data_IF_152822359796
#
_entry.id   IF_152822359796
#
_cell.length_a   1.000
_cell.length_b   1.000
_cell.length_c   1.000
_cell.angle_alpha   90.00
_cell.angle_beta   90.00
_cell.angle_gamma   90.00
#
_symmetry.space_group_name_H-M   'P 1'
#
loop_
_entity.id
_entity.type
_entity.pdbx_description
1 polymer ?
#
# COMPACT_ATOMS: atom_id res chain seq x y z
N UNK A 1 -47.26 -31.17 -4.38
CA UNK A 1 -46.26 -30.57 -5.27
C UNK A 1 -44.95 -30.85 -4.30
N UNK A 2 -44.32 -31.57 -4.71
CA UNK A 2 -43.08 -31.31 -3.98
C UNK A 2 -42.02 -30.68 -4.64
N UNK A 3 -41.58 -29.15 -2.50
CA UNK A 3 -40.94 -28.14 -3.21
C UNK A 3 -39.26 -29.07 -2.47
N UNK A 4 -38.57 -29.93 -4.04
CA UNK A 4 -37.79 -30.19 -4.09
C UNK A 4 -35.87 -29.59 -4.18
N UNK A 5 -35.98 -28.62 -2.93
CA UNK A 5 -34.55 -27.89 -3.25
C UNK A 5 -33.34 -28.75 -2.25
N UNK A 6 -32.99 -29.10 -2.88
CA UNK A 6 -31.51 -30.34 -2.41
C UNK A 6 -30.96 -29.77 -1.29
N UNK A 7 -30.21 -30.14 -0.53
CA UNK A 7 -29.01 -29.37 0.06
C UNK A 7 -27.61 -29.39 -0.72
N UNK A 8 -27.73 -30.04 -1.74
CA UNK A 8 -26.88 -29.46 -2.76
C UNK A 8 -27.20 -28.10 -3.98
N UNK A 9 -28.26 -27.82 -4.16
CA UNK A 9 -28.37 -26.65 -4.77
C UNK A 9 -28.81 -25.23 -3.96
N UNK A 10 -29.13 -25.44 -2.20
CA UNK A 10 -28.87 -24.37 -1.72
C UNK A 10 -27.33 -24.10 -1.25
N UNK A 11 -26.37 -25.29 -1.26
CA UNK A 11 -24.85 -25.22 -1.08
C UNK A 11 -24.30 -24.54 -2.07
N UNK A 12 -24.78 -24.85 -3.51
CA UNK A 12 -24.53 -24.27 -4.94
C UNK A 12 -24.60 -22.82 -4.66
N UNK A 13 -26.27 -22.01 -4.41
CA UNK A 13 -26.69 -20.97 -4.32
C UNK A 13 -26.27 -20.10 -3.15
N UNK A 14 -25.17 -20.67 -2.16
CA UNK A 14 -24.68 -19.86 -1.25
C UNK A 14 -23.20 -20.03 -1.40
N UNK A 15 -22.77 -20.57 -2.37
CA UNK A 15 -21.37 -21.02 -2.92
C UNK A 15 -21.48 -19.48 -4.15
N UNK A 16 -22.56 -19.40 -5.01
CA UNK A 16 -22.58 -18.20 -5.50
C UNK A 16 -23.23 -17.28 -5.35
N UNK A 17 -23.75 -17.41 -4.28
CA UNK A 17 -24.10 -15.72 -3.62
C UNK A 17 -22.71 -15.39 -3.06
N UNK A 18 -21.78 -16.23 -2.31
CA UNK A 18 -20.32 -15.89 -1.70
C UNK A 18 -19.51 -15.57 -2.88
N UNK A 19 -19.45 -15.79 -3.96
CA UNK A 19 -18.51 -15.68 -4.78
C UNK A 19 -19.21 -14.00 -6.06
N UNK A 20 -20.40 -14.10 -5.88
CA UNK A 20 -21.29 -13.02 -6.51
C UNK A 20 -20.87 -11.57 -5.26
N UNK A 21 -21.01 -12.09 -4.26
CA UNK A 21 -20.26 -10.78 -3.23
C UNK A 21 -18.76 -10.35 -3.06
N UNK A 22 -18.18 -11.41 -3.25
CA UNK A 22 -17.18 -10.87 -3.56
C UNK A 22 -16.45 -10.63 -4.69
N UNK A 23 -17.07 -10.95 -5.73
CA UNK A 23 -17.01 -10.49 -7.41
C UNK A 23 -16.81 -8.47 -7.41
N UNK A 24 -17.41 -7.71 -6.35
CA UNK A 24 -17.45 -5.75 -6.40
C UNK A 24 -16.21 -5.20 -6.01
N UNK A 25 -15.19 -6.18 -4.99
CA UNK A 25 -13.84 -4.98 -4.91
C UNK A 25 -13.01 -5.63 -4.60
N UNK A 26 -11.64 -5.32 -5.00
CA UNK A 26 -10.32 -5.92 -4.74
C UNK A 26 -9.89 -5.86 -2.70
N UNK A 27 -9.75 -6.91 -2.48
CA UNK A 27 -9.22 -6.77 -1.27
C UNK A 27 -7.89 -6.87 -1.47
N UNK A 28 -7.28 -5.83 -0.60
CA UNK A 28 -5.66 -5.09 -0.58
C UNK A 28 -4.88 -5.71 1.04
N UNK A 29 -4.16 -5.78 1.03
CA UNK A 29 -2.95 -5.78 2.04
C UNK A 29 -1.90 -5.44 1.59
N UNK A 30 -1.81 -3.83 2.54
CA UNK A 30 -0.54 -3.22 2.58
C UNK A 30 0.11 -3.45 3.89
N UNK A 31 1.72 -3.80 3.71
CA UNK A 31 2.36 -3.68 4.97
C UNK A 31 3.23 -2.56 4.72
N UNK A 32 3.70 -1.82 5.92
CA UNK A 32 4.87 -1.26 5.85
C UNK A 32 5.69 -0.98 6.11
N UNK A 33 6.84 -0.13 6.29
CA UNK A 33 8.14 -0.09 7.46
C UNK A 33 7.83 0.53 8.17
N UNK A 34 7.31 1.78 8.57
CA UNK A 34 6.92 2.35 9.06
C UNK A 34 5.74 1.97 9.94
N UNK A 35 5.72 2.21 11.66
CA UNK A 35 4.40 1.56 12.54
C UNK A 35 3.27 2.92 12.48
N UNK A 36 3.67 4.18 11.78
CA UNK A 36 2.96 5.26 12.20
C UNK A 36 2.90 5.74 11.04
N UNK A 37 3.66 7.19 10.31
CA UNK A 37 3.06 7.52 9.26
C UNK A 37 2.79 7.27 8.20
N UNK A 38 3.07 6.25 7.48
CA UNK A 38 2.59 5.50 6.47
C UNK A 38 0.91 4.66 6.74
N UNK A 39 1.06 4.05 7.37
CA UNK A 39 0.14 3.15 8.22
C UNK A 39 -1.09 3.97 8.31
N UNK A 40 -0.88 5.44 9.29
CA UNK A 40 -2.05 6.44 9.48
C UNK A 40 -2.35 6.86 8.38
N UNK A 41 -1.42 7.04 6.99
CA UNK A 41 -1.81 8.28 6.19
C UNK A 41 -2.92 7.03 5.45
N UNK A 42 -2.29 5.85 5.54
CA UNK A 42 -3.52 5.20 4.57
C UNK A 42 -4.64 5.10 5.01
N UNK A 43 -4.76 4.25 6.27
CA UNK A 43 -6.01 4.45 7.15
C UNK A 43 -6.85 5.91 7.26
N UNK A 44 -6.37 6.91 6.66
CA UNK A 44 -6.93 8.34 6.95
C UNK A 44 -7.54 8.33 5.17
N UNK A 45 -6.55 7.76 4.46
CA UNK A 45 -7.54 7.61 2.95
C UNK A 45 -8.73 6.93 2.97
N UNK A 46 -8.55 5.51 3.48
CA UNK A 46 -9.45 4.77 3.98
C UNK A 46 -10.75 5.04 4.34
N UNK A 47 -10.71 6.12 5.67
CA UNK A 47 -11.74 6.59 6.46
C UNK A 47 -12.79 7.72 5.18
N UNK A 48 -11.82 8.83 4.34
CA UNK A 48 -11.87 9.90 3.70
C UNK A 48 -12.65 9.03 2.49
N UNK A 49 -12.74 8.34 1.90
CA UNK A 49 -13.17 7.34 0.52
C UNK A 49 -13.96 6.72 1.46
N UNK A 50 -14.62 6.18 2.38
CA UNK A 50 -15.36 5.42 3.29
C UNK A 50 -15.22 4.04 2.57
N UNK A 51 -13.91 3.33 2.13
CA UNK A 51 -13.56 2.16 1.83
C UNK A 51 -13.72 1.37 3.02
N UNK A 52 -14.57 0.04 2.51
CA UNK A 52 -14.82 -0.92 3.52
C UNK A 52 -13.35 -1.53 4.09
N UNK A 53 -13.21 -1.66 5.37
CA UNK A 53 -11.93 -2.81 6.32
C UNK A 53 -11.81 -3.75 5.58
N UNK A 54 -13.16 -4.52 5.44
CA UNK A 54 -12.67 -6.23 4.64
C UNK A 54 -12.25 -5.83 3.38
N UNK A 55 -12.26 -4.56 2.85
CA UNK A 55 -11.35 -3.99 1.29
C UNK A 55 -9.92 -3.81 1.30
N UNK A 56 -9.41 -2.74 2.58
CA UNK A 56 -8.12 -2.47 2.91
C UNK A 56 -7.68 -2.88 4.26
N UNK A 57 -6.55 -3.52 4.34
CA UNK A 57 -6.09 -3.96 5.31
C UNK A 57 -4.52 -2.94 5.63
N UNK A 58 -4.34 -2.58 6.69
CA UNK A 58 -3.50 -2.08 6.97
C UNK A 58 -2.09 -2.29 8.06
N UNK A 59 -0.98 -2.67 7.38
CA UNK A 59 -0.29 -2.77 9.18
C UNK A 59 1.11 -2.59 8.31
N UNK A 60 2.11 -2.52 9.95
CA UNK A 60 3.17 -2.20 9.78
C UNK A 60 3.58 -4.01 9.76
N UNK A 61 4.36 -4.23 9.31
CA UNK A 61 5.72 -5.03 9.50
C UNK A 61 6.38 -5.31 10.56
N UNK A 62 5.58 -6.91 11.20
CA UNK A 62 6.45 -7.17 12.67
C UNK A 62 7.22 -8.00 12.47
N UNK A 63 8.16 -8.74 11.59
CA UNK A 63 9.60 -8.95 11.22
C UNK A 63 10.04 -8.19 11.38
N UNK A 64 10.52 -6.56 11.16
CA UNK A 64 11.59 -5.85 11.24
C UNK A 64 11.33 -4.90 10.62
N UNK A 65 12.44 -3.44 10.25
CA UNK A 65 12.01 -2.47 9.57
C UNK A 65 12.83 -2.66 8.45
N UNK A 66 13.42 -3.28 8.23
CA UNK A 66 14.62 -3.64 6.93
C UNK A 66 13.48 -3.87 5.83
N UNK A 67 13.72 -2.84 4.61
CA UNK A 67 12.93 -3.80 3.13
C UNK A 67 12.75 -4.78 2.86
N UNK A 68 13.85 -5.80 3.14
CA UNK A 68 13.43 -6.98 2.98
C UNK A 68 12.57 -7.99 4.00
N UNK A 69 12.53 -7.08 5.14
CA UNK A 69 11.74 -8.19 5.86
C UNK A 69 10.10 -7.79 5.80
N UNK A 70 10.38 -5.98 5.42
CA UNK A 70 8.94 -5.86 4.79
C UNK A 70 8.16 -6.53 4.18
N UNK A 71 8.59 -7.05 2.81
CA UNK A 71 8.08 -7.79 1.35
C UNK A 71 7.75 -9.35 1.87
N UNK A 72 8.99 -9.63 3.32
CA UNK A 72 9.04 -11.56 3.63
C UNK A 72 7.99 -11.40 4.56
N UNK A 73 7.26 -10.08 5.52
CA UNK A 73 6.47 -10.51 6.20
C UNK A 73 5.00 -10.54 5.24
N UNK A 74 4.90 -9.61 4.11
CA UNK A 74 3.87 -9.17 3.61
C UNK A 74 3.53 -10.53 2.59
N UNK A 75 4.78 -11.34 2.21
CA UNK A 75 4.19 -12.47 1.57
C UNK A 75 3.97 -13.65 2.39
N UNK A 76 4.57 -14.12 3.85
CA UNK A 76 4.29 -14.51 5.07
C UNK A 76 2.74 -14.29 5.41
N UNK A 77 2.06 -13.16 5.31
CA UNK A 77 0.89 -12.84 6.02
C UNK A 77 -0.09 -13.09 4.97
N UNK A 78 0.10 -13.03 3.54
CA UNK A 78 -0.96 -13.55 2.45
C UNK A 78 -0.69 -14.51 2.53
N UNK A 79 0.43 -15.45 2.63
CA UNK A 79 0.64 -17.36 1.95
C UNK A 79 -0.60 -17.75 3.50
N UNK A 80 -0.10 -17.25 4.76
CA UNK A 80 -0.41 -17.84 5.96
C UNK A 80 -1.49 -17.83 6.75
N UNK A 81 -2.18 -16.20 6.67
CA UNK A 81 -3.20 -15.29 7.48
C UNK A 81 -2.31 -15.12 9.24
N UNK A 82 -2.98 -14.79 9.23
CA UNK A 82 -3.17 -14.46 10.97
C UNK A 82 -4.79 -14.23 11.82
N UNK A 83 -5.07 -15.38 12.48
CA UNK A 83 -5.80 -15.58 12.97
C UNK A 83 -6.28 -14.74 13.99
N UNK A 84 -5.46 -14.17 14.61
CA UNK A 84 -5.51 -12.87 15.88
C UNK A 84 -5.63 -11.67 15.14
N UNK A 85 -4.94 -11.35 13.97
CA UNK A 85 -5.53 -10.57 12.95
C UNK A 85 -6.98 -10.72 12.51
N UNK A 86 -7.43 -11.79 12.21
CA UNK A 86 -8.58 -12.13 11.86
C UNK A 86 -8.30 -12.24 9.88
N UNK A 87 -6.97 -12.10 9.83
CA UNK A 87 -6.62 -12.23 8.41
C UNK A 87 -6.76 -13.97 7.87
N UNK A 88 -7.81 -13.97 6.57
CA UNK A 88 -7.28 -15.22 6.28
C UNK A 88 -6.50 -15.95 5.06
N UNK A 89 -5.75 -16.92 5.36
CA UNK A 89 -4.91 -17.07 4.21
C UNK A 89 -5.29 -16.93 2.38
N UNK A 90 -4.59 -16.59 1.84
CA UNK A 90 -4.28 -15.81 0.40
C UNK A 90 -5.51 -15.39 -0.02
N UNK A 91 -6.28 -14.44 0.98
CA UNK A 91 -7.23 -13.93 1.09
C UNK A 91 -7.53 -12.25 0.37
N UNK A 92 -6.57 -11.95 -0.53
CA UNK A 92 -6.59 -10.69 -0.94
C UNK A 92 -6.08 -10.76 -2.76
N UNK A 93 -6.25 -9.83 -3.09
CA UNK A 93 -6.12 -9.87 -4.76
C UNK A 93 -4.84 -8.61 -4.87
N UNK A 94 -4.72 -7.80 -4.06
CA UNK A 94 -3.58 -7.13 -3.98
C UNK A 94 -2.80 -7.39 -2.36
N UNK A 95 -1.17 -6.92 -2.73
CA UNK A 95 -0.42 -7.27 -1.88
C UNK A 95 0.26 -5.81 -2.24
N UNK A 96 0.61 -4.90 -1.22
CA UNK A 96 1.70 -3.87 -1.28
C UNK A 96 2.63 -4.01 0.00
N UNK A 97 3.93 -4.08 -0.39
CA UNK A 97 4.84 -3.91 0.75
C UNK A 97 5.64 -2.26 0.50
N UNK A 98 5.22 -1.58 1.48
CA UNK A 98 5.93 0.24 1.29
C UNK A 98 6.77 0.08 2.29
N UNK A 99 7.44 0.42 1.57
CA UNK A 99 9.29 1.23 2.59
C UNK A 99 10.05 2.39 2.27
N UNK A 100 10.82 2.71 2.50
CA UNK A 100 11.71 3.83 2.42
C UNK A 100 13.26 2.89 1.64
N UNK A 101 13.92 3.98 0.69
CA UNK A 101 14.91 3.31 0.64
C UNK A 101 16.05 3.62 1.91
N UNK A 102 16.25 4.53 2.52
CA UNK A 102 17.16 4.94 3.34
C UNK A 102 18.63 4.56 3.08
N UNK A 103 19.72 3.86 4.22
CA UNK A 103 20.93 3.95 4.15
C UNK A 103 20.73 1.99 4.30
N UNK A 104 19.17 0.99 4.64
CA UNK A 104 19.26 0.17 4.16
C UNK A 104 20.27 -0.87 2.72
N UNK A 105 20.68 -1.68 3.02
CA UNK A 105 21.42 -2.40 2.41
C UNK A 105 20.74 -3.49 1.36
N UNK A 106 19.56 -4.01 2.31
CA UNK A 106 18.56 -4.76 1.82
C UNK A 106 17.60 -4.06 0.63
N UNK A 107 17.76 -3.01 0.44
CA UNK A 107 16.68 -2.24 -0.36
C UNK A 107 16.29 -2.76 -1.84
N UNK A 108 17.55 -3.08 -2.74
CA UNK A 108 17.25 -3.86 -3.70
C UNK A 108 17.02 -5.00 -3.92
N UNK A 109 17.24 -5.71 -3.31
CA UNK A 109 16.77 -7.19 -2.47
C UNK A 109 15.39 -7.14 -2.35
N UNK A 110 14.74 -6.60 -1.57
CA UNK A 110 13.79 -6.22 -1.39
C UNK A 110 12.69 -5.93 -2.80
N UNK A 111 13.25 -4.82 -3.37
CA UNK A 111 12.69 -4.72 -5.05
C UNK A 111 12.44 -6.23 -5.77
N UNK A 112 13.58 -6.69 -6.12
CA UNK A 112 13.89 -7.55 -6.54
C UNK A 112 12.71 -8.88 -5.91
N UNK A 113 13.06 -9.49 -4.77
CA UNK A 113 11.93 -10.21 -4.14
C UNK A 113 10.28 -9.83 -4.59
N UNK A 114 10.34 -8.17 -4.09
CA UNK A 114 8.75 -8.07 -4.74
C UNK A 114 8.30 -8.85 -6.26
N UNK A 115 9.22 -8.13 -7.32
CA UNK A 115 8.97 -8.17 -8.55
C UNK A 115 8.79 -10.28 -8.85
N UNK A 116 9.53 -10.78 -8.13
CA UNK A 116 9.81 -12.58 -8.07
C UNK A 116 8.68 -12.77 -7.92
N UNK A 117 7.82 -12.30 -6.89
CA UNK A 117 6.35 -12.92 -6.72
C UNK A 117 5.27 -12.17 -7.00
N UNK A 118 5.28 -10.72 -7.95
CA UNK A 118 3.93 -10.30 -8.79
C UNK A 118 3.87 -11.42 -10.10
N UNK A 119 2.54 -11.06 -9.67
CA UNK A 119 2.06 -12.61 -10.42
C UNK A 119 1.85 -14.38 -11.05
N UNK A 120 2.71 -14.57 -9.27
CA UNK A 120 3.13 -15.77 -9.28
C UNK A 120 2.13 -16.57 -8.28
N UNK A 121 1.33 -15.87 -7.40
CA UNK A 121 0.98 -15.83 -6.06
C UNK A 121 -0.64 -15.75 -6.53
N UNK A 122 -1.13 -17.05 -6.02
CA UNK A 122 -3.10 -17.14 -6.01
C UNK A 122 -3.50 -17.27 -5.25
N UNK A 123 -4.74 -16.47 -4.93
CA UNK A 123 -5.78 -15.78 -3.92
C UNK A 123 -6.69 -16.70 -3.49
N UNK A 124 -7.02 -16.93 -2.67
CA UNK A 124 -8.31 -18.43 -1.98
C UNK A 124 -9.22 -18.46 -3.33
N UNK A 125 -9.42 -17.31 -4.26
CA UNK A 125 -10.34 -17.72 -4.84
C UNK A 125 -9.34 -18.70 -6.51
N UNK A 126 -8.26 -18.96 -6.47
CA UNK A 126 -7.13 -19.01 -7.88
C UNK A 126 -7.08 -18.47 -8.66
N UNK A 127 -7.37 -17.03 -8.68
CA UNK A 127 -6.57 -15.92 -9.23
C UNK A 127 -5.22 -15.44 -8.99
N UNK A 128 -4.59 -15.01 -10.00
CA UNK A 128 -3.54 -14.58 -9.89
C UNK A 128 -3.25 -13.21 -8.89
N UNK A 129 -2.51 -12.81 -8.32
CA UNK A 129 -2.61 -11.57 -7.46
C UNK A 129 -1.67 -10.74 -7.73
N UNK A 130 -1.54 -9.30 -7.44
CA UNK A 130 -0.45 -7.82 -7.66
C UNK A 130 -0.11 -8.27 -6.72
N UNK A 131 1.55 -8.41 -6.75
CA UNK A 131 2.27 -8.22 -5.55
C UNK A 131 3.63 -7.36 -5.97
N UNK A 132 3.60 -5.88 -5.00
CA UNK A 132 4.13 -5.42 -5.78
C UNK A 132 5.19 -4.39 -4.19
N UNK A 133 6.43 -3.88 -4.88
CA UNK A 133 7.15 -2.89 -4.00
C UNK A 133 6.48 -1.31 -3.99
N UNK A 134 6.35 -0.49 -2.61
CA UNK A 134 5.74 0.48 -3.17
C UNK A 134 6.91 1.39 -2.54
N UNK A 135 8.53 1.90 -2.55
CA UNK A 135 9.35 2.07 -2.21
C UNK A 135 8.85 4.08 -2.40
N UNK A 136 9.66 4.95 -1.40
CA UNK A 136 9.66 5.99 -2.28
C UNK A 136 11.55 5.93 -1.43
N UNK A 137 12.06 6.81 -2.40
CA UNK A 137 13.24 7.67 -2.31
C UNK A 137 13.80 8.89 -1.70
N UNK A 138 14.25 9.45 -0.80
CA UNK A 138 14.62 8.73 -0.09
C UNK A 138 13.71 8.22 1.18
N UNK A 139 12.50 8.90 1.46
CA UNK A 139 11.47 8.57 2.37
C UNK A 139 10.20 9.24 1.89
N UNK A 140 9.37 8.03 2.86
CA UNK A 140 7.61 8.20 2.64
C UNK A 140 7.02 9.63 2.88
N UNK A 141 8.08 10.36 3.18
CA UNK A 141 7.88 12.22 3.69
C UNK A 141 8.32 13.22 2.70
N UNK A 142 9.13 12.26 1.23
CA UNK A 142 9.02 12.97 -0.35
C UNK A 142 7.48 13.11 -0.64
N UNK A 143 6.78 11.89 -0.49
CA UNK A 143 5.22 12.13 -1.00
C UNK A 143 4.55 13.41 -0.42
N UNK A 144 5.07 13.26 1.01
CA UNK A 144 4.25 14.56 1.38
C UNK A 144 4.99 15.89 1.26
N UNK A 145 6.12 15.87 1.00
CA UNK A 145 6.59 17.46 0.59
C UNK A 145 6.15 17.79 -1.37
N UNK A 146 6.07 16.63 -2.12
CA UNK A 146 5.52 17.05 -3.06
C UNK A 146 4.02 17.72 -3.27
N UNK A 147 3.38 17.35 -1.83
CA UNK A 147 1.90 18.77 -1.78
C UNK A 147 2.04 19.87 -1.99
N UNK A 148 3.64 20.75 -1.62
CA UNK A 148 3.91 21.65 -1.63
C UNK A 148 4.89 22.29 -2.49
N UNK A 149 5.73 21.35 -3.16
CA UNK A 149 7.14 21.61 -3.89
C UNK A 149 7.31 20.88 -5.20
N UNK A 150 7.34 21.41 -5.82
CA UNK A 150 8.54 20.68 -6.88
C UNK A 150 9.90 20.00 -6.63
N UNK A 151 9.76 18.75 -6.59
CA UNK A 151 10.96 18.28 -5.87
C UNK A 151 12.15 17.54 -7.61
N UNK A 152 13.10 18.26 -7.61
CA UNK A 152 13.94 18.19 -9.20
C UNK A 152 15.12 17.50 -9.09
N UNK A 153 16.02 17.30 -7.83
CA UNK A 153 16.88 17.03 -7.89
C UNK A 153 17.26 15.66 -6.55
N UNK A 154 18.20 15.13 -6.10
CA UNK A 154 18.57 14.11 -5.13
C UNK A 154 18.72 14.97 -3.82
N UNK A 155 18.01 14.48 -2.71
CA UNK A 155 17.95 15.03 -1.48
C UNK A 155 17.82 13.67 -0.22
N UNK A 156 18.67 14.13 0.65
CA UNK A 156 18.56 13.28 1.91
C UNK A 156 17.38 13.42 2.77
N UNK A 157 17.50 12.27 3.75
CA UNK A 157 16.74 12.90 3.98
C UNK A 157 16.12 13.69 5.25
N UNK A 158 16.92 14.05 5.98
CA UNK A 158 16.76 14.94 7.18
C UNK A 158 16.28 16.57 5.84
N UNK A 159 16.88 17.12 4.92
CA UNK A 159 16.38 18.07 3.92
C UNK A 159 15.04 17.89 3.82
N UNK A 160 14.81 17.03 3.43
CA UNK A 160 13.04 16.18 3.14
C UNK A 160 12.15 16.76 4.35
N UNK A 161 12.90 16.46 5.86
CA UNK A 161 12.45 16.94 6.70
C UNK A 161 11.96 18.49 7.37
N UNK A 162 13.54 18.97 6.56
CA UNK A 162 13.37 20.46 6.84
C UNK A 162 12.42 21.34 6.35
N UNK A 163 12.47 20.98 4.60
CA UNK A 163 11.54 22.18 3.92
C UNK A 163 10.35 21.32 3.82
N UNK A 164 9.76 19.85 4.31
CA UNK A 164 8.56 19.61 5.03
C UNK A 164 7.91 20.51 6.22
N UNK A 165 9.04 20.59 7.22
CA UNK A 165 8.36 21.58 8.34
C UNK A 165 8.30 22.91 7.86
N UNK A 166 8.33 23.69 6.70
CA UNK A 166 8.66 25.16 6.13
C UNK A 166 6.92 25.51 5.89
N UNK A 167 5.78 23.92 5.51
CA UNK A 167 5.01 24.23 5.03
C UNK A 167 3.83 23.52 5.98
N UNK A 168 4.28 22.57 7.46
CA UNK A 168 3.54 22.20 8.04
C UNK A 168 4.61 22.51 9.27
N UNK A 169 4.25 23.22 9.89
CA UNK A 169 4.93 23.76 11.14
C UNK A 169 4.71 22.83 12.38
N UNK A 170 5.80 21.85 12.91
CA UNK A 170 5.51 21.06 14.03
C UNK A 170 5.79 19.36 13.59
N UNK A 171 5.80 19.30 12.38
CA UNK A 171 5.48 17.85 11.50
C UNK A 171 6.73 17.11 12.52
N UNK A 172 6.03 15.98 13.11
CA UNK A 172 6.51 15.04 13.54
C UNK A 172 6.56 13.52 12.65
N UNK A 173 7.19 12.88 12.63
CA UNK A 173 7.17 11.40 12.26
C UNK A 173 5.99 10.33 12.77
N UNK A 174 5.21 10.15 12.01
CA UNK A 174 3.84 9.74 12.60
C UNK A 174 2.53 11.13 13.47
N UNK A 175 2.35 12.00 13.08
CA UNK A 175 1.56 12.63 12.95
C UNK A 175 0.26 12.39 11.97
N UNK A 176 -0.16 12.48 13.36
CA UNK A 176 -2.35 12.11 12.51
C UNK A 176 -2.64 13.35 11.70
N UNK A 177 -3.91 13.15 11.00
CA UNK A 177 -4.37 14.09 10.37
C UNK A 177 -3.31 14.64 8.97
N UNK A 178 -2.13 13.87 8.39
CA UNK A 178 -1.36 14.23 7.46
C UNK A 178 -2.03 13.84 6.15
N UNK A 179 -2.98 12.90 6.02
CA UNK A 179 -3.86 13.32 4.76
C UNK A 179 -5.13 14.00 5.06
N UNK A 180 -5.43 14.51 6.19
CA UNK A 180 -6.32 15.41 5.75
C UNK A 180 -6.13 16.57 5.28
N UNK A 181 -4.29 17.08 6.04
CA UNK A 181 -3.87 18.24 5.71
C UNK A 181 -3.31 18.27 4.11
N UNK A 182 -3.50 17.40 3.38
CA UNK A 182 -2.88 17.40 2.18
C UNK A 182 -3.49 16.98 1.04
N UNK A 183 -5.14 16.53 1.21
CA UNK A 183 -5.39 16.35 0.59
C UNK A 183 -6.48 17.00 -0.35
N UNK A 184 -6.12 18.05 0.00
CA UNK A 184 -6.88 19.16 -1.09
C UNK A 184 -5.38 19.37 -2.49
N UNK A 185 -4.57 18.74 -2.00
CA UNK A 185 -3.65 19.31 -3.30
C UNK A 185 -3.26 17.76 -3.66
N UNK A 186 -4.07 17.23 -3.64
CA UNK A 186 -3.58 15.52 -3.81
C UNK A 186 -3.37 15.67 -5.54
N UNK A 187 -3.86 16.26 -6.40
CA UNK A 187 -3.62 16.28 -7.92
C UNK A 187 -2.55 16.68 -8.13
N UNK A 188 -2.02 17.99 -7.73
CA UNK A 188 -0.72 18.63 -7.15
C UNK A 188 0.22 17.62 -7.24
N UNK A 189 0.68 16.91 -6.20
CA UNK A 189 1.10 16.09 -5.51
C UNK A 189 1.26 14.56 -6.94
N UNK A 190 0.15 14.42 -7.32
CA UNK A 190 -0.08 13.09 -8.13
C UNK A 190 1.13 13.66 -9.33
N UNK A 191 0.81 14.74 -10.08
CA UNK A 191 1.44 15.24 -11.35
C UNK A 191 2.82 15.03 -10.76
N UNK A 192 3.28 15.80 -10.19
CA UNK A 192 4.55 16.02 -9.40
C UNK A 192 5.69 14.49 -9.49
N UNK A 193 4.78 13.53 -8.77
CA UNK A 193 5.57 12.47 -8.55
C UNK A 193 5.19 11.96 -9.51
N UNK A 194 4.51 11.87 -10.93
CA UNK A 194 4.40 11.50 -11.96
C UNK A 194 5.46 11.91 -12.96
N UNK A 195 5.69 13.60 -12.80
CA UNK A 195 6.58 13.73 -13.65
C UNK A 195 7.97 13.46 -13.03
N UNK A 196 8.28 12.80 -12.00
CA UNK A 196 9.76 12.32 -11.41
C UNK A 196 9.42 10.73 -11.91
N UNK A 197 8.28 10.22 -12.07
CA UNK A 197 8.21 8.66 -12.43
C UNK A 197 8.84 8.74 -13.88
N UNK A 198 9.06 9.49 -14.66
CA UNK A 198 8.85 10.26 -16.30
C UNK A 198 10.44 9.73 -16.12
N UNK A 199 11.38 10.50 -15.28
CA UNK A 199 12.52 10.53 -15.01
C UNK A 199 13.38 9.80 -14.64
N UNK A 200 12.87 9.26 -13.60
CA UNK A 200 13.97 8.37 -12.27
C UNK A 200 12.11 6.91 -11.81
N UNK A 201 13.23 5.78 -11.49
CA UNK A 201 12.58 5.06 -10.45
C UNK A 201 12.69 4.55 -9.41
N UNK A 202 12.59 3.45 -8.89
CA UNK A 202 13.10 3.09 -7.31
C UNK A 202 14.44 2.25 -7.48
N UNK A 203 15.09 2.17 -8.86
CA UNK A 203 16.39 1.88 -8.80
C UNK A 203 17.53 3.11 -9.39
N UNK A 204 17.18 4.21 -9.49
CA UNK A 204 18.15 5.41 -10.19
C UNK A 204 18.46 6.10 -8.73
N UNK A 205 19.04 5.13 -8.00
CA UNK A 205 20.09 6.17 -6.38
C UNK A 205 20.98 7.18 -7.17
N UNK A 206 20.81 8.22 -6.28
CA UNK A 206 20.07 9.08 -5.46
C UNK A 206 18.84 9.60 -5.78
N UNK A 207 18.56 9.78 -7.10
CA UNK A 207 17.21 10.79 -7.78
C UNK A 207 15.96 10.42 -6.72
N UNK A 208 15.00 11.00 -6.81
CA UNK A 208 13.68 11.44 -5.69
C UNK A 208 12.82 11.00 -6.52
N UNK A 209 12.26 9.81 -5.90
CA UNK A 209 11.16 8.90 -6.54
C UNK A 209 9.72 8.39 -5.50
N UNK A 210 8.85 8.09 -5.85
CA UNK A 210 8.11 7.69 -5.19
C UNK A 210 6.82 7.06 -5.67
N UNK A 211 6.82 5.70 -5.40
CA UNK A 211 5.77 4.97 -5.88
C UNK A 211 4.17 5.05 -5.00
N UNK A 212 4.28 5.82 -3.48
CA UNK A 212 3.35 6.21 -2.89
C UNK A 212 1.95 6.56 -4.12
N UNK A 213 2.37 7.41 -5.01
CA UNK A 213 1.45 7.60 -5.94
C UNK A 213 0.51 7.04 -6.51
N UNK A 214 0.73 5.48 -6.82
CA UNK A 214 0.20 4.30 -7.07
C UNK A 214 -0.75 3.84 -6.57
N UNK A 215 -0.59 3.89 -5.27
CA UNK A 215 -1.32 3.21 -3.79
C UNK A 215 -2.57 4.36 -3.90
N UNK A 216 -1.71 5.50 -3.68
CA UNK A 216 -3.22 6.75 -3.57
C UNK A 216 -3.73 6.34 -4.52
N UNK A 217 -3.51 6.71 -5.76
CA UNK A 217 -4.52 6.66 -6.85
C UNK A 217 -5.43 5.44 -6.90
N UNK A 218 -4.87 4.46 -6.35
CA UNK A 218 -5.48 3.29 -6.58
C UNK A 218 -6.71 3.21 -5.61
N UNK A 219 -6.26 4.11 -3.98
CA UNK A 219 -7.25 3.54 -2.88
C UNK A 219 -8.38 4.95 -3.16
N UNK A 220 -7.69 6.22 -4.00
CA UNK A 220 -8.97 6.98 -4.34
C UNK A 220 -9.79 6.87 -5.46
N UNK A 221 -9.40 5.76 -6.24
CA UNK A 221 -10.29 5.20 -7.31
C UNK A 221 -11.52 4.09 -6.67
N UNK A 222 -10.92 3.72 -5.62
CA UNK A 222 -11.90 2.47 -5.56
C UNK A 222 -13.44 2.85 -4.61
N UNK A 223 -13.81 4.17 -4.50
CA UNK A 223 -14.88 4.19 -4.40
C UNK A 223 -16.38 3.85 -4.87
N UNK A 224 -16.75 3.89 -3.52
CA UNK A 224 -18.43 3.21 -4.18
C UNK A 224 -18.99 4.35 -4.74
#
# INVERSE_FOLDING_TARGET
>A
MARDNSPKERQKKQLERKQGRRASYDRILIISEGSKTEPNYFREIRAAYRLHTANVEVRPSELGTAPIQVVQYAHHLFVNGDSHKNIQPRAFEKVFAVFDRDSHESYHQALALAESLNGKLKNDAKQLITFQAIASVPSFELWLLLHFEDVLAPLHRDEVFRRLRQYIPNYEKGANNTFANTSQDIATATERAERLAERFGARTDPEPFTAIVELVQLLTKLRR
#
